data_IF_098037795692
#
_entry.id   IF_098037795692
#
_cell.length_a   1.000
_cell.length_b   1.000
_cell.length_c   1.000
_cell.angle_alpha   90.00
_cell.angle_beta   90.00
_cell.angle_gamma   90.00
#
_symmetry.space_group_name_H-M   'P 1'
#
loop_
_entity.id
_entity.type
_entity.pdbx_description
1 polymer ?
#
# COMPACT_ATOMS: atom_id res chain seq x y z
N UNK A 1 -0.13 -28.79 9.03
CA UNK A 1 -0.15 -27.62 9.60
C UNK A 1 -1.72 -26.94 9.44
N UNK A 2 -2.50 -27.84 8.76
CA UNK A 2 -4.06 -27.29 9.00
C UNK A 2 -4.65 -27.93 10.24
N UNK A 3 -4.08 -28.94 10.11
CA UNK A 3 -4.74 -29.65 11.92
C UNK A 3 -4.13 -29.18 12.89
N UNK A 4 -2.94 -28.65 12.70
CA UNK A 4 -2.71 -27.61 14.09
C UNK A 4 -3.28 -26.25 14.10
N UNK A 5 -3.58 -25.71 13.11
CA UNK A 5 -4.39 -24.62 13.38
C UNK A 5 -5.63 -24.27 13.87
N UNK A 6 -6.27 -25.76 13.68
CA UNK A 6 -7.70 -25.72 14.24
C UNK A 6 -7.41 -25.83 15.67
N UNK A 7 -6.48 -26.54 16.65
CA UNK A 7 -6.20 -26.02 18.06
C UNK A 7 -6.55 -25.01 18.38
N UNK A 8 -6.24 -23.84 17.54
CA UNK A 8 -6.68 -22.50 18.21
C UNK A 8 -8.37 -21.78 17.66
N UNK A 9 -8.74 -22.46 17.34
CA UNK A 9 -9.66 -21.84 17.02
C UNK A 9 -10.24 -22.32 18.50
N UNK A 10 -10.76 -21.32 19.02
CA UNK A 10 -11.98 -20.97 20.05
C UNK A 10 -12.91 -21.34 20.21
N UNK A 11 -13.42 -21.79 20.78
CA UNK A 11 -15.65 -21.67 20.95
C UNK A 11 -15.88 -20.97 19.96
N UNK A 12 -16.63 -21.10 18.87
CA UNK A 12 -16.85 -20.26 17.74
C UNK A 12 -17.60 -18.74 18.61
N UNK A 13 -18.07 -18.39 19.36
CA UNK A 13 -18.62 -17.15 19.82
C UNK A 13 -17.87 -16.42 20.77
N UNK A 14 -16.75 -16.78 21.36
CA UNK A 14 -15.65 -15.68 22.11
C UNK A 14 -15.21 -14.50 21.11
N UNK A 15 -14.41 -15.07 20.12
CA UNK A 15 -13.96 -14.09 19.26
C UNK A 15 -14.27 -13.51 18.66
N UNK A 16 -14.16 -12.40 18.65
CA UNK A 16 -14.69 -11.56 16.94
C UNK A 16 -13.98 -11.77 15.60
N UNK A 17 -12.56 -12.35 15.66
CA UNK A 17 -11.87 -12.65 14.54
C UNK A 17 -10.61 -14.04 15.04
N UNK A 18 -11.51 -14.90 14.92
CA UNK A 18 -10.83 -16.66 15.32
C UNK A 18 -9.08 -16.73 14.15
N UNK A 19 -9.39 -16.17 13.08
CA UNK A 19 -8.31 -16.18 11.93
C UNK A 19 -7.22 -15.38 12.32
N UNK A 20 -7.62 -14.03 13.35
CA UNK A 20 -6.02 -13.14 13.37
C UNK A 20 -5.67 -13.46 14.19
N UNK A 21 -6.06 -14.94 15.80
CA UNK A 21 -5.47 -14.89 16.67
C UNK A 21 -4.89 -16.80 16.49
N UNK A 22 -5.51 -17.54 15.49
CA UNK A 22 -4.67 -18.36 14.79
C UNK A 22 -3.96 -18.42 14.33
N UNK A 23 -3.57 -17.57 13.17
CA UNK A 23 -2.53 -16.87 12.51
C UNK A 23 -1.61 -16.16 13.47
N UNK A 24 -1.51 -15.62 14.22
CA UNK A 24 -0.64 -15.03 15.69
C UNK A 24 0.20 -16.36 16.68
N UNK A 25 -1.15 -17.33 17.08
CA UNK A 25 -0.68 -18.67 17.45
C UNK A 25 0.51 -19.16 17.04
N UNK A 26 0.32 -19.87 15.35
CA UNK A 26 0.90 -20.21 14.68
C UNK A 26 2.11 -19.89 14.39
N UNK A 27 2.40 -18.30 14.27
CA UNK A 27 3.42 -17.55 14.32
C UNK A 27 4.27 -17.74 15.60
N UNK A 28 3.83 -18.02 16.88
CA UNK A 28 4.65 -17.90 18.36
C UNK A 28 4.83 -19.87 17.99
N UNK A 29 4.31 -20.55 17.41
CA UNK A 29 4.91 -21.65 17.65
C UNK A 29 5.51 -21.92 16.63
N UNK A 30 6.16 -20.82 15.59
CA UNK A 30 7.18 -20.88 14.70
C UNK A 30 7.45 -21.33 13.43
N UNK A 31 5.99 -21.42 13.11
CA UNK A 31 5.32 -22.24 11.67
C UNK A 31 5.96 -20.42 10.40
N UNK A 32 6.49 -20.78 9.53
CA UNK A 32 6.83 -19.96 8.32
C UNK A 32 5.78 -19.24 8.36
N UNK A 33 6.23 -18.02 8.53
CA UNK A 33 5.45 -16.76 8.31
C UNK A 33 5.77 -15.56 7.66
N UNK A 34 5.61 -15.40 6.70
CA UNK A 34 6.10 -14.44 4.88
C UNK A 34 4.90 -13.47 4.98
N UNK A 35 4.96 -11.72 5.44
CA UNK A 35 4.39 -10.41 4.75
C UNK A 35 5.13 -10.81 3.09
N UNK A 36 3.92 -10.71 2.63
CA UNK A 36 4.00 -10.42 0.82
C UNK A 36 3.70 -9.29 0.51
N UNK A 37 4.74 -8.46 -0.36
CA UNK A 37 4.49 -7.26 -0.94
C UNK A 37 3.56 -6.67 -1.85
N UNK A 38 3.05 -7.75 -2.65
CA UNK A 38 2.39 -8.06 -3.58
C UNK A 38 1.22 -8.61 -3.45
N UNK A 39 0.12 -7.79 -3.95
CA UNK A 39 -1.49 -8.10 -4.24
C UNK A 39 -1.89 -9.36 -4.43
N UNK A 40 -2.29 -10.10 -3.40
CA UNK A 40 -3.12 -11.47 -3.63
C UNK A 40 -4.42 -11.23 -3.87
N UNK A 41 -5.28 -10.30 -3.27
CA UNK A 41 -6.80 -10.77 -3.71
C UNK A 41 -7.01 -9.21 -3.30
N UNK A 42 -8.14 -8.86 -3.59
CA UNK A 42 -9.56 -7.63 -3.73
C UNK A 42 -10.30 -8.80 -2.83
N UNK A 43 -9.56 -8.58 -1.16
CA UNK A 43 -10.55 -8.39 -0.19
C UNK A 43 -12.22 -7.80 -0.38
N UNK A 44 -13.19 -8.66 0.12
CA UNK A 44 -14.71 -8.16 -0.50
C UNK A 44 -15.11 -7.19 -1.79
N UNK A 45 -14.70 -7.74 -3.11
CA UNK A 45 -14.92 -7.90 -4.02
C UNK A 45 -16.53 -8.35 -4.35
N UNK A 46 -17.37 -7.41 -5.05
CA UNK A 46 -18.34 -7.96 -5.35
C UNK A 46 -19.49 -8.46 -4.01
N UNK A 47 -19.21 -8.33 -2.70
CA UNK A 47 -20.06 -8.79 -1.66
C UNK A 47 -21.44 -9.04 -1.77
N UNK A 48 -22.28 -9.67 -1.43
CA UNK A 48 -23.61 -9.41 -1.24
C UNK A 48 -23.83 -7.81 -0.63
N UNK A 49 -25.34 -7.44 -0.87
CA UNK A 49 -25.06 -6.42 -0.40
C UNK A 49 -25.44 -6.14 1.17
N UNK A 50 -26.36 -7.95 2.01
CA UNK A 50 -26.30 -8.26 3.02
C UNK A 50 -25.29 -8.29 3.96
N UNK A 51 -24.05 -8.78 3.54
CA UNK A 51 -23.03 -8.76 3.69
C UNK A 51 -22.16 -7.40 4.01
N UNK A 52 -21.99 -6.66 3.50
CA UNK A 52 -21.69 -5.35 3.37
C UNK A 52 -22.77 -4.44 4.32
N UNK A 53 -24.18 -4.72 4.12
CA UNK A 53 -24.63 -4.09 5.60
C UNK A 53 -23.84 -4.78 6.76
N UNK A 54 -24.33 -6.00 7.18
CA UNK A 54 -24.18 -6.68 8.23
C UNK A 54 -22.54 -6.11 8.95
N UNK A 55 -21.60 -6.32 7.73
CA UNK A 55 -19.85 -5.86 7.80
C UNK A 55 -20.11 -4.27 8.41
N UNK A 56 -20.76 -3.31 8.35
CA UNK A 56 -21.10 -1.96 8.55
C UNK A 56 -21.76 -1.74 9.53
N UNK A 57 -22.73 -2.59 9.75
CA UNK A 57 -23.35 -2.69 11.18
C UNK A 57 -22.49 -2.97 12.10
N UNK A 58 -21.58 -4.32 11.93
CA UNK A 58 -20.63 -4.31 13.07
C UNK A 58 -19.16 -3.49 13.05
N UNK A 59 -19.53 -2.90 12.54
CA UNK A 59 -17.96 -1.48 12.14
C UNK A 59 -18.51 -0.35 13.07
N UNK A 60 -19.99 -0.29 13.03
CA UNK A 60 -20.29 1.14 13.25
C UNK A 60 -20.05 0.91 14.92
N UNK A 61 -19.53 -0.09 15.69
CA UNK A 61 -20.08 -0.20 16.97
C UNK A 61 -18.21 -0.99 17.11
N UNK A 62 -17.50 -1.83 16.60
CA UNK A 62 -15.95 -2.15 16.41
C UNK A 62 -15.33 -1.38 16.35
N UNK A 63 -15.45 -0.57 15.40
CA UNK A 63 -14.41 0.57 14.86
C UNK A 63 -14.79 1.78 14.23
N UNK A 64 -16.00 2.49 15.20
CA UNK A 64 -16.55 3.62 14.65
C UNK A 64 -15.94 4.36 14.63
N UNK A 65 -14.55 5.10 15.42
CA UNK A 65 -13.52 5.96 15.06
C UNK A 65 -13.38 6.01 13.62
N UNK A 66 -12.93 4.65 13.09
CA UNK A 66 -12.41 4.88 11.89
C UNK A 66 -13.18 4.74 10.64
N UNK A 67 -14.50 4.46 11.09
CA UNK A 67 -15.86 4.36 9.76
C UNK A 67 -16.18 5.84 10.04
N UNK A 68 -16.18 6.56 10.83
CA UNK A 68 -16.46 8.00 10.88
C UNK A 68 -15.39 9.04 9.72
N UNK A 69 -13.89 8.34 9.59
CA UNK A 69 -13.26 8.85 8.84
C UNK A 69 -13.26 8.65 7.54
N UNK A 70 -14.33 7.45 7.50
CA UNK A 70 -14.36 7.09 6.19
C UNK A 70 -15.78 7.39 5.56
N UNK A 71 -16.71 8.02 6.21
CA UNK A 71 -17.71 8.36 6.06
C UNK A 71 -18.24 9.15 5.12
N UNK A 72 -17.71 10.54 5.28
CA UNK A 72 -18.04 11.37 4.14
C UNK A 72 -17.56 10.87 2.64
N UNK A 73 -16.65 9.95 2.65
CA UNK A 73 -16.19 9.57 1.44
C UNK A 73 -17.30 8.04 0.80
N UNK A 74 -18.01 7.55 2.04
CA UNK A 74 -19.50 6.55 1.54
C UNK A 74 -20.57 7.62 1.11
N UNK A 75 -20.64 8.90 1.44
CA UNK A 75 -21.96 9.59 1.45
C UNK A 75 -21.77 10.02 -0.12
N UNK A 76 -20.46 10.53 -0.43
CA UNK A 76 -20.46 10.82 -1.81
C UNK A 76 -20.58 9.96 -2.97
N UNK A 77 -19.95 8.64 -2.15
CA UNK A 77 -20.11 7.58 -3.60
C UNK A 77 -21.65 7.17 -3.50
N UNK A 78 -22.13 7.19 -2.34
CA UNK A 78 -23.71 6.76 -2.33
C UNK A 78 -24.79 7.15 -3.34
N UNK A 79 -24.39 8.26 -4.56
CA UNK A 79 -25.33 8.52 -5.20
C UNK A 79 -25.12 7.74 -6.62
N UNK A 80 -24.14 7.45 -6.70
CA UNK A 80 -23.54 6.30 -7.68
C UNK A 80 -23.31 5.08 -7.76
N UNK A 81 -23.02 4.45 -6.81
CA UNK A 81 -22.65 3.20 -5.83
C UNK A 81 -23.61 2.62 -4.68
N UNK A 82 -24.23 1.82 -5.15
CA UNK A 82 -25.31 0.86 -4.16
C UNK A 82 -24.53 0.04 -2.98
N UNK A 83 -23.50 0.07 -2.93
CA UNK A 83 -22.53 -1.05 -2.14
C UNK A 83 -22.27 0.08 -0.84
N UNK A 84 -22.25 1.58 -1.52
CA UNK A 84 -21.97 2.67 -0.20
C UNK A 84 -23.29 3.03 0.18
N UNK A 85 -24.32 2.91 -0.62
CA UNK A 85 -25.84 3.13 0.37
C UNK A 85 -26.32 2.16 1.22
N UNK A 86 -25.93 0.83 1.21
CA UNK A 86 -25.80 -0.54 1.67
C UNK A 86 -24.89 0.05 2.72
N UNK A 87 -23.57 0.26 2.55
CA UNK A 87 -22.76 0.48 3.47
C UNK A 87 -23.31 1.32 4.96
N UNK A 88 -23.79 2.44 4.40
CA UNK A 88 -24.42 3.74 4.91
C UNK A 88 -25.20 3.44 5.85
N UNK A 89 -26.23 2.59 5.34
CA UNK A 89 -27.61 2.25 6.01
C UNK A 89 -27.35 0.62 6.82
N UNK A 90 -26.10 0.13 6.59
CA UNK A 90 -25.58 -0.80 8.01
C UNK A 90 -24.94 -0.06 9.06
N UNK A 91 -24.62 0.91 8.69
CA UNK A 91 -23.66 1.55 9.66
C UNK A 91 -24.66 2.38 10.58
N UNK A 92 -25.74 3.22 9.83
CA UNK A 92 -26.85 3.94 10.52
C UNK A 92 -27.30 2.88 11.72
N UNK A 93 -27.73 2.12 11.27
CA UNK A 93 -28.34 0.81 11.90
C UNK A 93 -27.81 0.09 12.92
N UNK A 94 -26.39 0.37 12.79
CA UNK A 94 -25.48 -0.55 13.66
C UNK A 94 -25.67 0.82 14.58
N UNK A 95 -24.98 2.24 14.29
CA UNK A 95 -24.84 3.20 15.39
C UNK A 95 -26.13 3.42 16.50
N UNK A 96 -27.46 3.10 15.71
CA UNK A 96 -28.29 3.21 16.74
C UNK A 96 -28.73 1.57 17.54
N UNK A 97 -27.95 0.57 17.42
CA UNK A 97 -28.54 -0.59 18.15
C UNK A 97 -27.60 -0.69 19.27
N UNK A 98 -28.24 -0.62 20.52
CA UNK A 98 -27.66 -0.66 22.22
C UNK A 98 -27.66 -2.48 22.31
N UNK A 99 -27.59 -2.72 21.64
CA UNK A 99 -27.34 -4.68 22.08
C UNK A 99 -25.91 -5.03 21.87
N UNK A 100 -25.89 -6.57 22.36
CA UNK A 100 -24.48 -6.97 22.28
C UNK A 100 -24.34 -7.36 20.46
N UNK A 101 -23.04 -6.79 20.03
CA UNK A 101 -22.86 -7.16 18.48
C UNK A 101 -21.95 -8.09 18.48
N UNK A 102 -22.01 -9.51 17.41
CA UNK A 102 -21.98 -10.62 17.59
C UNK A 102 -21.79 -10.89 15.76
N UNK A 103 -21.21 -11.50 15.25
CA UNK A 103 -20.87 -11.32 13.62
C UNK A 103 -21.40 -13.16 12.97
N UNK A 104 -22.56 -13.23 14.15
CA UNK A 104 -23.42 -14.46 13.40
C UNK A 104 -24.53 -13.62 12.42
N UNK A 105 -24.44 -14.43 11.47
CA UNK A 105 -25.87 -13.84 10.41
C UNK A 105 -26.94 -13.94 10.91
N UNK A 106 -27.34 -14.77 11.67
CA UNK A 106 -28.36 -14.92 12.78
C UNK A 106 -28.48 -13.98 13.83
N UNK A 107 -27.62 -12.93 14.22
CA UNK A 107 -27.66 -11.93 15.16
C UNK A 107 -28.98 -11.16 15.39
N UNK A 108 -29.37 -10.49 16.63
CA UNK A 108 -30.13 -9.83 16.78
C UNK A 108 -30.23 -8.19 15.96
N UNK A 109 -30.92 -7.87 15.05
CA UNK A 109 -30.77 -6.69 14.38
C UNK A 109 -30.64 -7.55 12.68
N UNK A 110 -29.52 -8.65 12.47
CA UNK A 110 -29.63 -8.65 11.25
C UNK A 110 -31.20 -9.44 10.37
N UNK A 111 -32.11 -9.71 10.97
CA UNK A 111 -33.09 -10.80 10.42
C UNK A 111 -34.04 -9.84 9.33
N UNK A 112 -33.61 -8.49 9.36
CA UNK A 112 -34.89 -7.76 8.86
C UNK A 112 -33.97 -7.23 7.60
N UNK A 113 -33.01 -7.55 7.10
CA UNK A 113 -32.00 -6.91 6.33
C UNK A 113 -32.27 -6.58 4.56
N UNK A 114 -33.03 -7.89 3.89
CA UNK A 114 -33.65 -7.49 3.32
C UNK A 114 -35.38 -6.71 3.20
N UNK A 115 -35.60 -6.45 3.79
CA UNK A 115 -36.88 -5.73 3.76
C UNK A 115 -36.54 -4.35 4.11
N UNK A 116 -35.09 -4.04 5.13
CA UNK A 116 -34.71 -2.47 5.24
C UNK A 116 -33.95 -2.09 3.97
N UNK A 117 -33.18 -2.98 3.02
CA UNK A 117 -32.42 -2.86 1.94
C UNK A 117 -33.69 -2.67 0.48
N UNK A 118 -34.93 -3.33 0.85
CA UNK A 118 -35.94 -3.26 0.06
C UNK A 118 -36.62 -1.56 0.38
N UNK A 119 -36.42 -1.28 1.52
CA UNK A 119 -37.16 -0.03 1.96
C UNK A 119 -36.57 1.11 1.28
N UNK A 120 -34.86 1.37 0.73
CA UNK A 120 -34.00 1.84 0.08
C UNK A 120 -33.76 1.90 -1.30
N UNK A 121 -34.78 1.17 -1.64
CA UNK A 121 -34.98 1.03 -3.33
C UNK A 121 -33.67 -0.48 -3.96
N UNK A 122 -32.95 -0.69 -2.79
CA UNK A 122 -31.76 -1.90 -2.86
C UNK A 122 -32.36 -3.03 -3.51
N UNK A 123 -31.73 -3.47 -4.21
CA UNK A 123 -32.13 -5.05 -4.38
C UNK A 123 -31.21 -6.28 -4.28
N UNK A 124 -30.84 -7.56 -3.74
CA UNK A 124 -29.61 -8.00 -3.77
C UNK A 124 -28.95 -8.81 -5.05
N UNK A 125 -27.58 -8.44 -4.76
CA UNK A 125 -26.63 -8.47 -6.18
C UNK A 125 -27.37 -9.93 -6.31
N UNK A 126 -26.98 -9.91 -7.16
CA UNK A 126 -27.17 -11.42 -8.64
C UNK A 126 -25.63 -12.26 -8.25
N UNK A 127 -25.86 -13.49 -7.71
CA UNK A 127 -24.93 -14.31 -8.08
C UNK A 127 -24.22 -13.97 -9.17
N UNK A 128 -22.58 -13.90 -9.27
CA UNK A 128 -21.62 -13.97 -10.27
C UNK A 128 -22.22 -14.53 -11.12
N UNK A 129 -22.04 -15.01 -12.38
CA UNK A 129 -21.96 -16.02 -13.76
C UNK A 129 -20.73 -15.90 -13.57
N UNK A 130 -20.08 -17.16 -14.30
CA UNK A 130 -18.65 -17.50 -14.82
C UNK A 130 -18.02 -16.08 -15.79
N UNK A 131 -19.04 -15.62 -16.33
CA UNK A 131 -18.51 -14.86 -17.87
C UNK A 131 -18.86 -13.24 -16.59
N UNK A 132 -19.14 -12.96 -15.47
CA UNK A 132 -19.10 -11.95 -14.94
C UNK A 132 -17.64 -12.23 -14.36
N UNK A 133 -17.43 -12.62 -14.00
CA UNK A 133 -16.20 -13.28 -13.27
C UNK A 133 -14.86 -13.21 -14.23
N UNK A 134 -14.70 -13.72 -15.39
CA UNK A 134 -14.20 -13.13 -16.73
C UNK A 134 -13.82 -11.66 -16.66
N UNK A 135 -15.15 -10.99 -17.13
CA UNK A 135 -15.17 -9.39 -17.16
C UNK A 135 -14.29 -8.68 -15.55
N UNK A 136 -14.45 -9.16 -14.88
CA UNK A 136 -13.71 -8.80 -13.36
C UNK A 136 -12.41 -8.91 -13.83
N UNK A 137 -12.10 -10.44 -13.91
CA UNK A 137 -10.41 -10.69 -14.00
C UNK A 137 -9.93 -9.17 -15.48
N UNK A 138 -10.55 -9.04 -16.20
CA UNK A 138 -10.06 -8.19 -17.24
C UNK A 138 -9.89 -6.85 -16.99
N UNK A 139 -10.63 -6.31 -15.92
CA UNK A 139 -10.59 -5.03 -15.76
C UNK A 139 -10.05 -5.16 -14.08
N UNK A 140 -9.28 -6.00 -13.73
CA UNK A 140 -8.65 -6.19 -12.37
C UNK A 140 -7.01 -6.40 -13.19
N UNK A 141 -6.85 -7.29 -14.38
CA UNK A 141 -5.51 -7.32 -15.15
C UNK A 141 -5.09 -5.58 -15.32
N UNK A 142 -6.21 -4.96 -16.32
CA UNK A 142 -5.98 -3.69 -16.90
C UNK A 142 -5.82 -2.64 -15.53
N UNK A 143 -6.24 -2.69 -14.61
CA UNK A 143 -6.15 -1.85 -13.44
C UNK A 143 -4.71 -2.53 -12.83
N UNK A 144 -4.11 -3.37 -12.69
CA UNK A 144 -3.19 -4.18 -12.32
C UNK A 144 -1.92 -3.85 -12.86
N UNK A 145 -2.24 -3.81 -14.54
CA UNK A 145 -1.15 -3.08 -15.35
C UNK A 145 -0.90 -1.97 -14.85
N UNK A 146 -2.17 -0.67 -14.57
CA UNK A 146 -1.69 0.61 -14.53
C UNK A 146 -1.07 1.17 -13.55
N UNK A 147 -1.33 -0.14 -12.71
CA UNK A 147 -0.26 0.12 -11.16
C UNK A 147 0.99 -0.50 -11.55
N UNK A 148 1.21 -1.36 -12.10
CA UNK A 148 2.61 -1.93 -12.55
C UNK A 148 3.59 -0.55 -13.59
N UNK A 149 2.94 0.07 -14.59
CA UNK A 149 3.04 0.59 -14.85
C UNK A 149 3.77 1.83 -14.61
N UNK A 150 2.42 2.52 -13.44
CA UNK A 150 3.08 3.42 -12.74
C UNK A 150 4.54 3.28 -11.82
N UNK A 151 4.44 2.21 -11.28
CA UNK A 151 5.36 1.81 -10.41
C UNK A 151 6.68 1.54 -11.21
N UNK A 152 6.75 0.99 -12.73
CA UNK A 152 8.01 0.83 -13.55
C UNK A 152 8.12 2.34 -13.65
N UNK A 153 7.25 3.11 -14.45
CA UNK A 153 8.08 4.70 -14.53
C UNK A 153 8.64 5.13 -13.12
N UNK A 154 7.97 5.38 -12.26
CA UNK A 154 8.61 6.19 -11.11
C UNK A 154 9.85 5.35 -10.73
N UNK A 155 9.98 3.74 -10.66
CA UNK A 155 11.61 3.21 -10.82
C UNK A 155 12.89 3.94 -11.51
N UNK A 156 11.86 3.93 -13.09
CA UNK A 156 12.90 4.57 -14.24
C UNK A 156 13.42 6.14 -13.91
N UNK A 157 12.48 6.83 -13.52
CA UNK A 157 12.94 8.13 -12.78
C UNK A 157 13.74 8.22 -11.73
N UNK A 158 13.55 7.46 -11.34
CA UNK A 158 15.06 7.24 -9.73
C UNK A 158 15.97 7.02 -10.67
N UNK A 159 15.99 6.25 -11.65
CA UNK A 159 17.34 6.05 -11.84
C UNK A 159 17.71 6.90 -12.76
N UNK A 160 17.07 7.63 -13.58
CA UNK A 160 17.14 8.85 -14.39
C UNK A 160 18.37 10.06 -13.62
N UNK A 161 17.11 10.25 -12.62
CA UNK A 161 17.77 11.22 -11.26
C UNK A 161 19.61 10.64 -10.88
N UNK A 162 19.64 8.93 -10.75
CA UNK A 162 21.15 9.02 -9.96
C UNK A 162 22.14 8.76 -10.94
N UNK A 163 21.97 8.73 -12.36
CA UNK A 163 22.64 9.12 -13.46
C UNK A 163 22.79 10.55 -13.47
N UNK A 164 22.19 11.29 -13.55
CA UNK A 164 22.07 12.67 -13.67
C UNK A 164 22.92 12.99 -12.40
N UNK A 165 23.01 12.29 -10.99
CA UNK A 165 23.56 13.29 -10.25
C UNK A 165 25.44 12.66 -10.76
N UNK A 166 25.58 11.32 -10.75
CA UNK A 166 26.59 10.69 -11.16
C UNK A 166 27.58 11.63 -12.39
N UNK A 167 26.49 11.71 -13.44
CA UNK A 167 27.27 12.68 -14.31
C UNK A 167 27.47 14.33 -13.68
N UNK A 168 26.74 15.04 -12.95
CA UNK A 168 27.34 15.92 -12.28
C UNK A 168 28.62 16.04 -11.19
N UNK A 169 28.78 14.80 -10.68
CA UNK A 169 30.15 14.34 -10.11
C UNK A 169 31.27 14.55 -10.76
N UNK A 170 30.82 13.51 -11.85
CA UNK A 170 31.58 13.53 -13.13
C UNK A 170 32.61 14.79 -13.53
N UNK A 171 31.71 15.38 -13.51
CA UNK A 171 32.07 17.05 -14.20
C UNK A 171 32.96 18.09 -13.56
N UNK A 172 32.17 17.33 -11.91
CA UNK A 172 33.14 18.70 -10.90
C UNK A 172 34.43 17.83 -10.71
N UNK A 173 35.07 16.29 -10.73
CA UNK A 173 35.89 15.76 -10.95
C UNK A 173 37.05 16.26 -11.86
N UNK A 174 36.69 16.56 -13.41
CA UNK A 174 37.34 16.78 -14.28
C UNK A 174 37.51 17.88 -13.96
N UNK A 175 36.30 18.97 -13.67
CA UNK A 175 36.87 20.32 -13.52
C UNK A 175 38.41 20.45 -12.45
N UNK A 176 38.17 19.68 -10.71
CA UNK A 176 39.12 20.20 -9.74
C UNK A 176 40.65 19.00 -10.65
N UNK A 177 40.39 17.97 -11.69
CA UNK A 177 41.74 17.59 -12.36
C UNK A 177 42.04 18.57 -13.08
N UNK A 178 41.43 19.63 -14.01
CA UNK A 178 42.06 20.31 -15.03
C UNK A 178 43.09 21.94 -14.23
N UNK A 179 42.19 21.93 -12.71
CA UNK A 179 42.75 22.90 -12.14
C UNK A 179 43.89 22.07 -11.49
N UNK A 180 43.93 21.03 -10.70
CA UNK A 180 45.55 20.71 -10.72
C UNK A 180 46.67 20.27 -11.75
N UNK A 181 45.96 20.33 -12.91
CA UNK A 181 46.77 20.28 -14.09
C UNK A 181 47.83 21.35 -14.54
N UNK A 182 46.41 23.00 -14.15
CA UNK A 182 47.33 24.23 -14.47
C UNK A 182 47.79 24.48 -13.18
N UNK A 183 47.79 24.22 -11.89
CA UNK A 183 48.77 24.41 -10.63
C UNK A 183 50.29 23.59 -10.98
N UNK A 184 49.74 22.31 -11.30
CA UNK A 184 51.35 21.07 -11.58
C UNK A 184 51.92 22.19 -12.77
N UNK A 185 51.41 22.82 -13.68
CA UNK A 185 52.48 23.31 -15.01
C UNK A 185 52.96 24.51 -14.37
N UNK A 186 52.67 25.48 -13.44
CA UNK A 186 52.79 26.56 -13.10
C UNK A 186 54.02 26.23 -11.85
N UNK A 187 53.45 25.10 -11.23
CA UNK A 187 55.32 25.02 -10.64
C UNK A 187 56.38 24.84 -11.25
N UNK A 188 55.93 23.56 -12.57
CA UNK A 188 57.22 23.34 -12.98
C UNK A 188 57.88 24.42 -13.81
N UNK A 189 57.00 25.58 -14.28
CA UNK A 189 57.57 26.79 -14.52
C UNK A 189 58.18 27.33 -13.78
N UNK A 190 57.74 27.58 -12.08
CA UNK A 190 58.00 28.31 -11.06
C UNK A 190 59.52 27.38 -11.06
N UNK A 191 60.02 26.23 -11.12
CA UNK A 191 60.93 25.41 -10.86
C UNK A 191 62.28 25.62 -12.42
N UNK A 192 61.65 25.52 -13.19
CA UNK A 192 62.57 25.57 -14.68
C UNK A 192 63.45 27.47 -13.79
N UNK A 193 62.66 28.14 -13.62
CA UNK A 193 63.22 29.60 -13.35
C UNK A 193 64.33 29.97 -12.13
N UNK A 194 64.06 28.89 -11.40
CA UNK A 194 64.78 28.90 -10.17
C UNK A 194 65.71 28.02 -10.67
N UNK A 195 65.43 26.92 -11.03
CA UNK A 195 67.00 26.16 -11.76
C UNK A 195 67.93 27.37 -12.94
N UNK A 196 67.16 27.91 -13.57
CA UNK A 196 68.06 28.39 -14.62
C UNK A 196 68.77 29.93 -13.76
N UNK A 197 67.94 30.28 -12.85
CA UNK A 197 68.60 31.21 -12.45
C UNK A 197 69.99 30.92 -11.11
N UNK A 198 70.11 29.76 -10.57
CA UNK A 198 71.19 29.01 -9.64
C UNK A 198 71.71 28.78 -10.84
N UNK A 199 71.63 28.02 -11.96
CA UNK A 199 72.53 28.05 -12.97
C UNK A 199 73.71 29.46 -13.66
N UNK A 200 72.32 30.40 -13.61
CA UNK A 200 73.58 31.54 -13.70
C UNK A 200 74.24 32.43 -12.42
N UNK A 201 74.14 31.93 -11.32
CA UNK A 201 74.87 32.25 -10.08
C UNK A 201 76.38 31.34 -10.32
N UNK A 202 75.88 29.94 -10.25
CA UNK A 202 77.28 29.63 -10.13
C UNK A 202 78.60 29.63 -11.32
N UNK A 203 77.65 30.26 -12.45
CA UNK A 203 78.72 30.73 -13.52
C UNK A 203 79.61 31.69 -12.72
N UNK A 204 79.16 33.04 -12.01
CA UNK A 204 80.04 33.90 -11.89
C UNK A 204 80.65 33.95 -10.29
N UNK A 205 80.80 32.62 -10.08
CA UNK A 205 82.01 32.44 -9.04
C UNK A 205 82.50 31.33 -9.92
N UNK A 206 83.98 31.77 -10.16
CA UNK A 206 84.80 31.05 -10.74
C UNK A 206 85.87 29.87 -9.90
#
# INVERSE_FOLDING_TARGET
MFHQALQFISDSYQQIRPESHVKLEMKKKGYPWKEIDFLTGFHDFEQSHKDIYRKCFVQAKKHYELALKRLHYWESMASSDDDFQVALAGFKAGEKYDGEITIDVNAHGMNDISSKLKSIGIIEKKQLSDIDTFYHHKHFLTWMNKQLTALLLAKENEIILKDTEILVNRNEIEAVKNEIATIRNKIDSILLSYSFKIGQLITLFP
#
